data_IF_659250294644
#
_entry.id   IF_659250294644
#
_cell.length_a   1.000
_cell.length_b   1.000
_cell.length_c   1.000
_cell.angle_alpha   90.00
_cell.angle_beta   90.00
_cell.angle_gamma   90.00
#
_symmetry.space_group_name_H-M   'P 1'
#
loop_
_entity.id
_entity.type
_entity.pdbx_description
1 polymer ?
#
# COMPACT_ATOMS: atom_id res chain seq x y z
N UNK A 1 -1.96 10.16 -5.39
CA UNK A 1 -2.82 9.84 -4.52
C UNK A 1 -2.89 8.59 -3.91
N UNK A 2 -2.71 8.36 -2.66
CA UNK A 2 -3.17 7.45 -1.86
C UNK A 2 -4.75 7.10 -1.90
N UNK A 3 -5.27 5.63 -1.34
CA UNK A 3 -6.69 5.46 -1.98
C UNK A 3 -7.78 5.48 -0.64
N UNK A 4 -7.30 4.78 0.66
CA UNK A 4 -7.53 4.60 1.97
C UNK A 4 -7.65 5.87 2.59
N UNK A 5 -8.43 6.72 2.91
CA UNK A 5 -8.57 7.69 3.98
C UNK A 5 -8.34 9.27 2.99
N UNK A 6 -8.13 8.76 1.45
CA UNK A 6 -7.80 9.93 0.91
C UNK A 6 -8.70 10.03 -0.37
N UNK A 7 -8.53 9.39 -1.28
CA UNK A 7 -9.75 8.99 -2.65
C UNK A 7 -11.10 8.00 -2.03
N UNK A 8 -10.89 7.46 -0.96
CA UNK A 8 -11.78 6.76 -0.19
C UNK A 8 -12.55 7.31 0.34
N UNK A 9 -14.19 7.50 1.00
CA UNK A 9 -14.36 8.10 1.88
C UNK A 9 -14.80 7.21 3.27
N UNK A 10 -15.22 7.38 3.92
CA UNK A 10 -15.03 6.16 5.05
C UNK A 10 -16.47 5.09 4.94
N UNK A 11 -17.10 5.10 3.84
CA UNK A 11 -17.81 4.08 3.58
C UNK A 11 -16.92 3.44 2.36
N UNK A 12 -15.74 3.28 2.06
CA UNK A 12 -14.97 2.79 0.91
C UNK A 12 -15.49 3.05 -0.04
N UNK A 13 -16.46 3.96 -0.26
CA UNK A 13 -16.66 4.37 -2.14
C UNK A 13 -15.88 5.37 -2.41
N UNK A 14 -15.38 5.72 -3.53
CA UNK A 14 -15.03 6.84 -4.53
C UNK A 14 -15.68 7.65 -4.63
N UNK A 15 -16.35 8.87 -3.89
CA UNK A 15 -16.70 10.21 -4.14
C UNK A 15 -17.24 10.33 -5.73
N UNK A 16 -18.09 11.10 -6.14
CA UNK A 16 -18.17 11.41 -7.54
C UNK A 16 -18.03 12.70 -8.04
N UNK A 17 -17.42 13.45 -6.63
CA UNK A 17 -17.01 15.08 -6.40
C UNK A 17 -15.37 14.61 -6.74
N UNK A 18 -14.56 13.41 -6.33
CA UNK A 18 -13.25 12.77 -6.42
C UNK A 18 -12.86 11.95 -8.02
N UNK A 19 -13.73 11.67 -8.45
CA UNK A 19 -13.78 11.23 -9.77
C UNK A 19 -13.96 12.26 -10.82
N UNK A 20 -15.21 13.45 -10.68
CA UNK A 20 -15.32 14.35 -11.92
C UNK A 20 -14.05 15.03 -11.51
N UNK A 21 -12.83 15.23 -10.38
CA UNK A 21 -12.07 15.97 -10.15
C UNK A 21 -10.97 15.74 -11.00
N UNK A 22 -10.73 14.33 -10.62
CA UNK A 22 -10.07 13.36 -11.57
C UNK A 22 -9.63 13.30 -12.88
N UNK A 23 -11.04 13.03 -13.21
CA UNK A 23 -11.07 13.31 -14.88
C UNK A 23 -10.98 14.39 -15.74
N UNK A 24 -11.63 15.85 -14.83
CA UNK A 24 -10.99 17.05 -15.37
C UNK A 24 -9.27 17.17 -15.55
N UNK A 25 -8.55 16.51 -14.35
CA UNK A 25 -7.37 16.52 -14.18
C UNK A 25 -6.78 15.79 -15.44
N UNK A 26 -6.69 14.33 -15.40
CA UNK A 26 -6.68 13.51 -16.51
C UNK A 26 -7.07 14.66 -18.39
N UNK A 27 -7.90 14.80 -18.23
CA UNK A 27 -8.63 15.84 -20.00
C UNK A 27 -7.81 17.15 -19.89
N UNK A 28 -6.85 17.22 -19.09
CA UNK A 28 -5.15 18.13 -18.76
C UNK A 28 -4.23 18.39 -19.23
N UNK A 29 -4.27 16.70 -19.20
CA UNK A 29 -3.10 16.22 -19.34
C UNK A 29 -2.06 15.86 -18.48
N UNK A 30 -2.99 15.86 -16.78
CA UNK A 30 -2.25 15.26 -15.43
C UNK A 30 -1.98 13.67 -15.94
N UNK A 31 -0.48 13.07 -15.57
CA UNK A 31 -0.88 11.84 -15.32
C UNK A 31 -1.37 11.40 -13.99
N UNK A 32 -2.03 10.61 -14.17
CA UNK A 32 -3.08 9.95 -12.60
C UNK A 32 -2.01 8.85 -12.30
N UNK A 33 -2.22 8.54 -11.09
CA UNK A 33 -0.87 7.60 -10.12
C UNK A 33 -1.76 7.47 -9.12
N UNK A 34 -2.40 6.31 -8.99
CA UNK A 34 -3.03 5.72 -7.34
C UNK A 34 -1.96 5.39 -6.69
N UNK A 35 -1.52 5.43 -5.28
CA UNK A 35 -0.11 4.66 -5.15
C UNK A 35 -0.65 4.49 -3.44
N UNK A 36 -0.66 3.02 -3.81
CA UNK A 36 -1.79 2.29 -2.20
C UNK A 36 -0.62 1.67 -1.21
N UNK A 37 -1.48 0.20 -0.43
CA UNK A 37 -1.20 -0.26 0.31
C UNK A 37 -1.60 -1.77 -0.27
N UNK A 38 -2.93 -1.63 -0.68
CA UNK A 38 -3.60 -2.41 -1.42
C UNK A 38 -3.03 -3.25 -2.14
N UNK A 39 -2.90 -4.61 -2.46
CA UNK A 39 -2.27 -5.42 -3.29
C UNK A 39 -3.54 -4.92 -5.10
N UNK A 40 -2.93 -5.25 -5.85
CA UNK A 40 -3.72 -4.91 -7.18
C UNK A 40 -4.86 -5.15 -7.61
N UNK A 41 -5.31 -6.58 -7.50
CA UNK A 41 -6.77 -6.87 -7.76
C UNK A 41 -7.47 -6.21 -6.70
N UNK A 42 -7.28 -5.96 -5.65
CA UNK A 42 -8.25 -5.14 -4.80
C UNK A 42 -8.68 -3.41 -4.90
N UNK A 43 -7.51 -3.25 -5.66
CA UNK A 43 -6.92 -1.18 -5.95
C UNK A 43 -7.87 -1.64 -7.29
N UNK A 44 -7.75 -2.25 -8.26
CA UNK A 44 -8.43 -2.14 -9.69
C UNK A 44 -9.79 -2.21 -9.41
N UNK A 45 -10.58 -2.99 -8.52
CA UNK A 45 -11.91 -3.11 -7.99
C UNK A 45 -12.40 -1.87 -8.07
N UNK A 46 -11.78 -0.70 -7.67
CA UNK A 46 -11.93 0.22 -7.15
C UNK A 46 -11.41 1.22 -8.23
N UNK A 47 -10.48 1.32 -8.27
CA UNK A 47 -9.96 2.30 -9.60
C UNK A 47 -10.91 1.95 -11.55
N UNK A 48 -11.76 1.29 -10.94
CA UNK A 48 -12.27 0.68 -12.78
C UNK A 48 -13.31 1.45 -12.62
N UNK A 49 -13.48 2.46 -12.20
CA UNK A 49 -15.05 3.37 -12.28
C UNK A 49 -14.41 4.50 -11.94
N UNK A 50 -13.00 4.72 -12.29
CA UNK A 50 -12.59 6.26 -13.25
C UNK A 50 -12.37 5.96 -14.10
N UNK A 51 -13.19 6.88 -14.92
CA UNK A 51 -12.82 7.29 -16.10
C UNK A 51 -12.18 7.92 -17.32
N UNK A 52 -10.70 7.60 -16.52
CA UNK A 52 -9.71 7.94 -17.05
C UNK A 52 -8.54 6.78 -17.30
N UNK A 53 -7.40 6.79 -17.86
CA UNK A 53 -6.16 6.21 -17.75
C UNK A 53 -5.19 6.33 -17.10
N UNK A 54 -4.89 5.40 -15.72
CA UNK A 54 -4.08 5.67 -14.86
C UNK A 54 -2.91 5.12 -14.10
N UNK A 55 -1.77 4.87 -13.65
CA UNK A 55 -1.44 4.16 -13.13
C UNK A 55 -1.36 3.81 -11.78
N UNK A 56 -1.20 2.71 -11.37
CA UNK A 56 -1.34 1.61 -9.81
C UNK A 56 0.28 1.39 -9.47
N UNK A 57 0.41 2.23 -8.41
CA UNK A 57 1.63 1.75 -7.02
C UNK A 57 1.23 1.63 -6.34
N UNK A 58 1.16 -0.32 -6.26
CA UNK A 58 0.57 -1.71 -5.47
C UNK A 58 1.34 -1.68 -4.10
N UNK A 59 0.77 -2.39 -3.11
CA UNK A 59 2.03 -3.15 -2.01
C UNK A 59 2.77 -1.72 -1.41
N UNK A 60 2.30 -1.17 -0.66
CA UNK A 60 3.26 -0.37 -0.63
C UNK A 60 4.82 0.67 -1.45
N UNK A 61 4.85 0.61 -2.96
CA UNK A 61 5.53 0.67 -4.19
C UNK A 61 6.18 -0.74 -4.41
N UNK A 62 5.90 -1.98 -3.70
CA UNK A 62 6.69 -2.98 -4.61
C UNK A 62 6.10 -3.33 -6.01
N UNK A 63 5.32 -3.32 -7.09
CA UNK A 63 4.70 -3.19 -7.83
C UNK A 63 4.32 -2.12 -8.55
N UNK A 64 4.69 -1.62 -9.26
CA UNK A 64 4.39 -0.58 -10.15
C UNK A 64 3.54 -1.13 -12.17
N UNK A 65 1.88 -1.03 -11.90
CA UNK A 65 1.14 -1.57 -13.25
C UNK A 65 0.30 -0.84 -13.81
N UNK A 66 -0.12 -0.59 -14.76
CA UNK A 66 -1.13 0.33 -15.54
C UNK A 66 -2.75 -0.47 -14.57
N UNK A 67 -3.59 0.17 -15.13
CA UNK A 67 -5.04 -0.16 -15.42
C UNK A 67 -5.28 -1.31 -15.37
N UNK A 68 -4.99 -2.09 -16.52
CA UNK A 68 -4.91 -2.94 -17.49
C UNK A 68 -4.98 -3.89 -16.63
N UNK A 69 -3.57 -3.98 -16.47
CA UNK A 69 -2.83 -5.21 -15.30
C UNK A 69 -0.86 -5.77 -15.60
N UNK A 70 -0.84 -4.86 -16.97
CA UNK A 70 0.31 -4.85 -17.41
C UNK A 70 1.10 -4.26 -15.96
N UNK A 71 2.51 -5.07 -16.17
CA UNK A 71 3.21 -4.91 -14.91
C UNK A 71 4.91 -4.27 -15.38
N UNK A 72 4.97 -2.74 -14.76
CA UNK A 72 6.09 -1.89 -15.63
C UNK A 72 6.93 -2.34 -14.42
N UNK A 73 7.08 -2.65 -12.72
CA UNK A 73 8.23 -2.67 -12.42
C UNK A 73 7.77 -3.28 -11.23
N UNK A 74 8.72 -4.60 -10.77
CA UNK A 74 8.18 -5.17 -9.62
C UNK A 74 9.73 -5.59 -8.86
N UNK A 75 9.51 -4.96 -7.28
CA UNK A 75 10.53 -5.10 -6.01
C UNK A 75 10.31 -5.90 -5.25
N UNK A 76 10.84 -7.51 -5.01
CA UNK A 76 10.25 -8.38 -4.54
C UNK A 76 11.20 -8.30 -3.41
N UNK A 77 10.72 -9.12 -2.35
CA UNK A 77 11.18 -9.31 -0.98
C UNK A 77 12.56 -10.80 -1.17
N UNK A 78 13.06 -10.47 -0.85
CA UNK A 78 14.40 -12.10 -1.32
C UNK A 78 13.71 -12.92 -0.03
N UNK A 79 13.38 -14.37 -0.81
CA UNK A 79 12.82 -15.45 -0.30
C UNK A 79 13.69 -16.07 1.19
N UNK A 80 15.00 -15.58 1.48
CA UNK A 80 15.74 -15.95 2.32
C UNK A 80 15.48 -14.66 3.12
N UNK A 81 15.06 -13.58 3.30
CA UNK A 81 15.35 -12.62 3.53
C UNK A 81 13.52 -12.71 4.66
N UNK A 82 12.57 -13.10 3.88
CA UNK A 82 11.30 -13.04 4.49
C UNK A 82 11.36 -14.70 5.18
N UNK A 83 12.30 -15.52 4.97
CA UNK A 83 11.96 -16.57 6.01
C UNK A 83 12.82 -16.13 7.04
N UNK A 84 13.86 -15.48 7.24
CA UNK A 84 14.21 -15.03 8.27
C UNK A 84 13.91 -14.41 9.20
N UNK A 85 12.83 -13.33 8.53
CA UNK A 85 11.91 -12.35 9.73
C UNK A 85 10.73 -13.31 10.14
N UNK A 86 10.12 -14.46 9.22
CA UNK A 86 9.35 -15.09 10.18
C UNK A 86 9.98 -15.94 11.00
N UNK A 87 10.81 -16.47 11.07
CA UNK A 87 12.00 -17.01 11.89
C UNK A 87 11.78 -16.41 13.06
N UNK A 88 12.37 -14.53 12.72
CA UNK A 88 13.00 -14.24 14.42
C UNK A 88 11.24 -13.97 14.95
N UNK A 89 10.06 -14.04 14.31
CA UNK A 89 8.68 -13.76 14.72
C UNK A 89 7.66 -15.01 15.01
N UNK A 90 8.24 -15.78 15.46
CA UNK A 90 7.43 -16.55 15.89
C UNK A 90 5.94 -16.99 16.89
N UNK A 91 6.24 -15.73 17.59
CA UNK A 91 5.02 -15.43 18.57
C UNK A 91 3.91 -14.37 17.79
N UNK A 92 4.43 -13.75 16.56
CA UNK A 92 3.44 -13.37 15.87
C UNK A 92 3.10 -14.08 14.45
N UNK A 93 3.55 -14.75 14.45
CA UNK A 93 2.94 -15.90 13.41
C UNK A 93 1.59 -16.34 12.80
N UNK A 94 0.59 -15.89 13.28
CA UNK A 94 -1.05 -15.87 13.56
C UNK A 94 -1.24 -14.34 12.92
N UNK A 95 -0.50 -13.79 12.96
CA UNK A 95 -0.65 -12.26 12.48
C UNK A 95 0.30 -12.46 10.94
N UNK A 96 0.93 -13.21 10.57
CA UNK A 96 1.59 -13.25 10.14
C UNK A 96 0.96 -13.70 8.40
N UNK A 97 1.52 -13.52 7.24
CA UNK A 97 1.04 -13.18 5.94
C UNK A 97 2.55 -13.73 4.66
N UNK A 98 2.34 -13.99 4.28
CA UNK A 98 3.15 -14.26 2.85
C UNK A 98 2.53 -13.76 1.26
N UNK A 99 2.79 -12.97 0.79
CA UNK A 99 2.27 -12.10 -0.68
C UNK A 99 2.78 -12.22 -1.87
N UNK A 100 2.02 -12.65 -2.87
CA UNK A 100 3.40 -12.82 -4.33
C UNK A 100 2.46 -12.69 -4.99
N UNK A 101 3.20 -11.87 -5.84
CA UNK A 101 2.83 -11.77 -7.40
C UNK A 101 2.34 -12.14 -8.53
N UNK A 102 1.57 -13.14 -7.71
CA UNK A 102 0.47 -14.47 -8.60
C UNK A 102 -0.90 -13.90 -9.34
N UNK A 103 -1.16 -14.62 -10.68
CA UNK A 103 -2.87 -13.80 -10.49
C UNK A 103 -3.99 -14.09 -10.10
N UNK A 104 -3.85 -15.08 -9.84
CA UNK A 104 -5.46 -15.39 -8.74
C UNK A 104 -4.89 -16.14 -7.80
N UNK A 105 -4.16 -17.57 -7.82
CA UNK A 105 -4.42 -18.76 -6.63
C UNK A 105 -3.14 -18.58 -6.14
N UNK A 106 -3.43 -18.35 -4.42
CA UNK A 106 -2.01 -18.39 -3.30
C UNK A 106 -1.27 -17.16 -3.76
N UNK A 107 -1.78 -16.15 -4.05
CA UNK A 107 -1.55 -14.72 -3.55
C UNK A 107 -1.04 -14.37 -2.83
N UNK A 108 -1.50 -15.14 -1.47
CA UNK A 108 -1.75 -14.63 0.05
C UNK A 108 -1.64 -16.24 0.99
N UNK A 109 -0.10 -16.93 1.34
CA UNK A 109 -0.78 -17.47 1.89
C UNK A 109 -0.08 -17.16 3.74
N UNK A 110 -1.25 -17.95 4.28
CA UNK A 110 -1.43 -17.90 5.38
C UNK A 110 -1.13 -19.24 6.34
N UNK A 111 -0.27 -19.42 7.67
CA UNK A 111 -0.37 -20.70 8.55
C UNK A 111 -1.92 -20.94 8.76
N UNK A 112 -2.45 -20.60 9.46
CA UNK A 112 -4.28 -20.78 9.59
C UNK A 112 -4.97 -19.57 9.56
N UNK A 113 -6.33 -19.60 9.69
CA UNK A 113 -6.58 -18.44 9.14
C UNK A 113 -8.75 -18.90 10.04
N UNK A 114 -8.97 -18.38 10.65
CA UNK A 114 -10.69 -18.56 11.37
C UNK A 114 -11.56 -17.14 10.46
N UNK A 115 -11.73 -17.85 9.21
CA UNK A 115 -13.10 -16.80 8.76
C UNK A 115 -13.59 -16.21 9.50
N UNK A 116 -14.61 -16.58 11.26
CA UNK A 116 -15.49 -15.84 11.90
C UNK A 116 -14.74 -14.97 12.63
N UNK A 117 -13.61 -14.99 13.00
CA UNK A 117 -12.92 -13.91 13.08
C UNK A 117 -12.82 -12.36 12.53
N UNK A 118 -13.60 -11.51 13.54
CA UNK A 118 -14.09 -10.47 12.94
C UNK A 118 -12.72 -9.58 11.93
N UNK A 119 -11.47 -9.76 12.94
CA UNK A 119 -10.23 -9.15 12.47
C UNK A 119 -9.45 -9.27 11.11
N UNK A 120 -9.10 -10.42 11.34
CA UNK A 120 -8.40 -11.05 10.30
C UNK A 120 -9.39 -12.03 9.59
N UNK A 121 -9.80 -12.63 9.80
CA UNK A 121 -10.95 -13.19 8.69
C UNK A 121 -11.72 -12.04 8.40
N UNK A 122 -12.16 -11.10 9.02
CA UNK A 122 -12.88 -9.87 8.44
C UNK A 122 -11.91 -9.27 7.34
N UNK A 123 -10.56 -9.07 7.89
CA UNK A 123 -9.52 -8.33 6.80
C UNK A 123 -9.62 -8.87 5.23
N UNK A 124 -9.60 -10.27 5.03
CA UNK A 124 -8.88 -11.30 4.41
C UNK A 124 -10.05 -11.78 3.49
N UNK A 125 -11.54 -11.65 4.15
CA UNK A 125 -13.12 -12.62 3.30
C UNK A 125 -13.34 -11.68 2.45
N UNK A 126 -13.04 -10.44 2.03
CA UNK A 126 -13.03 -10.00 0.42
C UNK A 126 -12.11 -10.73 -0.78
N UNK A 127 -11.27 -11.38 -0.06
CA UNK A 127 -10.03 -11.45 -0.85
C UNK A 127 -9.89 -13.06 -0.70
N UNK A 128 -10.86 -13.96 -0.52
CA UNK A 128 -11.00 -15.29 0.40
C UNK A 128 -10.25 -16.66 -0.96
N UNK A 129 -10.20 -15.42 -1.93
CA UNK A 129 -10.24 -16.30 -3.24
C UNK A 129 -8.59 -16.85 -3.70
N UNK A 130 -8.00 -15.96 -3.17
CA UNK A 130 -6.63 -15.50 -3.01
C UNK A 130 -6.00 -16.28 -2.18
N UNK A 131 -6.79 -16.28 -0.74
CA UNK A 131 -5.59 -16.97 0.19
C UNK A 131 -5.60 -18.87 -0.39
N UNK A 132 -4.24 -18.98 0.60
CA UNK A 132 -3.72 -20.29 0.89
C UNK A 132 -3.44 -20.38 2.08
N UNK A 133 -3.51 -21.63 2.67
CA UNK A 133 -2.76 -22.14 4.05
C UNK A 133 -1.62 -22.76 4.00
N UNK A 134 -0.45 -22.50 4.56
CA UNK A 134 0.31 -23.64 4.51
C UNK A 134 1.20 -23.57 6.02
N UNK A 135 1.27 -24.61 6.87
CA UNK A 135 1.98 -24.42 7.74
C UNK A 135 3.08 -25.59 7.94
N UNK A 136 4.19 -25.43 8.37
CA UNK A 136 4.55 -24.21 8.83
C UNK A 136 4.48 -22.72 7.86
N UNK A 137 4.11 -21.46 7.96
CA UNK A 137 4.11 -20.54 7.17
C UNK A 137 5.69 -21.00 6.12
N UNK A 138 6.71 -20.83 7.22
CA UNK A 138 8.03 -20.91 5.95
C UNK A 138 8.33 -21.62 5.17
N UNK A 139 7.16 -22.60 5.16
CA UNK A 139 7.29 -23.83 3.68
C UNK A 139 6.81 -23.45 2.38
N UNK A 140 6.05 -22.50 2.27
CA UNK A 140 6.14 -21.65 1.06
C UNK A 140 6.81 -20.90 0.46
N UNK A 141 8.23 -20.85 1.21
CA UNK A 141 9.64 -20.02 0.84
C UNK A 141 10.55 -20.87 1.00
N UNK A 142 10.42 -22.63 0.72
CA UNK A 142 11.06 -23.56 0.63
C UNK A 142 11.29 -23.83 -1.22
N UNK A 143 12.55 -24.22 -1.51
CA UNK A 143 12.53 -24.92 -3.15
C UNK A 143 11.77 -25.52 -3.10
N UNK A 144 11.06 -25.40 -4.19
CA UNK A 144 9.85 -27.10 -4.85
C UNK A 144 10.46 -27.35 -6.17
N UNK A 145 10.46 -29.14 -6.31
CA UNK A 145 10.92 -29.53 -7.36
C UNK A 145 12.33 -28.92 -7.87
N UNK A 146 13.32 -28.98 -7.59
CA UNK A 146 14.58 -28.28 -7.47
C UNK A 146 14.75 -26.73 -8.31
N UNK A 147 13.37 -26.23 -8.22
CA UNK A 147 13.43 -25.12 -8.25
C UNK A 147 13.49 -24.23 -7.41
N UNK A 148 14.79 -22.86 -7.55
CA UNK A 148 14.75 -21.99 -5.98
C UNK A 148 13.36 -21.54 -5.78
N UNK A 149 13.41 -20.89 -4.10
CA UNK A 149 12.04 -20.55 -3.98
C UNK A 149 11.82 -19.19 -4.78
N UNK A 150 10.18 -18.96 -4.71
CA UNK A 150 10.00 -17.72 -5.21
C UNK A 150 10.14 -16.28 -4.69
N UNK A 151 10.49 -15.60 -4.60
CA UNK A 151 10.51 -14.20 -4.13
C UNK A 151 9.15 -13.96 -3.73
N UNK A 152 8.72 -13.31 -2.72
CA UNK A 152 7.13 -12.67 -2.38
C UNK A 152 7.54 -11.03 -2.50
N UNK A 153 6.60 -10.58 -2.89
CA UNK A 153 6.10 -9.31 -2.52
C UNK A 153 6.69 -8.37 -1.50
N UNK A 154 6.01 -9.41 -0.31
CA UNK A 154 6.38 -9.04 1.21
C UNK A 154 5.94 -9.76 1.90
N UNK A 155 6.28 -9.49 3.40
CA UNK A 155 5.64 -10.46 4.45
C UNK A 155 4.36 -9.10 5.35
N UNK A 156 3.39 -9.68 5.43
CA UNK A 156 2.28 -8.66 6.20
C UNK A 156 2.36 -9.24 7.18
N UNK A 157 2.00 -8.20 8.41
CA UNK A 157 1.30 -8.53 9.69
C UNK A 157 0.24 -8.29 9.92
N UNK A 158 -1.06 -8.49 10.43
CA UNK A 158 -2.21 -8.12 10.68
C UNK A 158 -2.90 -7.97 11.64
N UNK A 159 -3.23 -6.97 12.71
CA UNK A 159 -3.78 -7.44 13.76
C UNK A 159 -4.27 -6.14 14.32
N UNK A 160 -4.28 -6.49 15.52
CA UNK A 160 -4.85 -4.91 16.78
C UNK A 160 -3.54 -4.07 16.44
N UNK A 161 -3.71 -2.71 16.88
CA UNK A 161 -2.80 -2.03 16.71
C UNK A 161 -1.81 -2.04 17.49
N UNK A 162 -1.82 -2.28 18.82
CA UNK A 162 -0.34 -2.66 20.06
C UNK A 162 0.05 -4.15 19.44
N UNK A 163 -0.44 -5.19 18.98
CA UNK A 163 0.39 -6.29 18.78
C UNK A 163 0.80 -6.04 17.80
N UNK A 164 0.48 -5.18 16.29
CA UNK A 164 1.58 -4.68 15.13
C UNK A 164 3.07 -3.66 15.60
N UNK A 165 2.26 -2.79 16.93
CA UNK A 165 3.56 -2.10 17.04
C UNK A 165 4.58 -2.80 17.47
N UNK A 166 4.21 -3.68 18.64
CA UNK A 166 4.96 -4.70 18.59
C UNK A 166 6.33 -5.40 18.14
N UNK A 167 5.22 -5.84 16.88
CA UNK A 167 6.36 -6.74 15.99
C UNK A 167 6.75 -6.13 14.93
N UNK A 168 6.48 -4.67 14.86
CA UNK A 168 7.00 -3.69 14.49
C UNK A 168 8.39 -3.01 15.30
N UNK A 169 8.71 -2.67 16.20
CA UNK A 169 9.50 -2.79 17.61
C UNK A 169 10.49 -3.61 17.54
N UNK A 170 10.08 -5.44 17.46
CA UNK A 170 10.64 -6.43 17.02
C UNK A 170 11.59 -6.37 16.05
N UNK A 171 10.67 -5.94 14.90
CA UNK A 171 11.68 -5.88 13.39
C UNK A 171 12.78 -4.68 13.62
N UNK A 172 12.87 -3.37 14.08
CA UNK A 172 13.51 -2.87 14.03
C UNK A 172 14.94 -3.08 14.73
N UNK A 173 14.26 -4.01 16.03
CA UNK A 173 16.18 -4.54 16.72
C UNK A 173 16.54 -5.47 16.20
N UNK A 174 16.26 -6.40 14.94
CA UNK A 174 16.75 -7.24 14.22
C UNK A 174 18.08 -7.10 13.47
N UNK A 175 19.11 -7.60 13.60
CA UNK A 175 20.60 -7.42 13.35
C UNK A 175 20.70 -7.24 11.98
N UNK A 176 19.54 -7.67 11.01
CA UNK A 176 19.57 -8.03 9.78
C UNK A 176 18.56 -6.98 8.97
N UNK A 177 18.00 -5.95 10.58
CA UNK A 177 16.86 -4.70 9.85
C UNK A 177 17.22 -4.17 8.44
N UNK A 178 18.42 -3.90 8.38
CA UNK A 178 18.95 -3.34 7.35
C UNK A 178 18.63 -4.05 5.65
N UNK A 179 17.99 -5.25 6.07
CA UNK A 179 17.71 -5.86 4.61
C UNK A 179 16.27 -5.79 4.04
N UNK A 180 15.74 -5.20 5.30
CA UNK A 180 14.10 -4.87 4.16
C UNK A 180 13.83 -3.33 4.81
N UNK A 181 12.86 -2.92 4.11
CA UNK A 181 11.70 -1.79 4.36
C UNK A 181 10.70 -1.96 5.54
N UNK A 182 10.36 -1.31 6.24
CA UNK A 182 9.13 -1.45 7.06
C UNK A 182 8.02 -0.10 6.57
N UNK A 183 6.76 -0.58 5.93
CA UNK A 183 5.74 0.07 6.09
C UNK A 183 4.27 -0.58 6.66
N UNK A 184 3.92 0.90 7.52
CA UNK A 184 3.34 0.98 8.90
C UNK A 184 2.20 1.59 8.26
N UNK A 185 0.92 1.02 8.73
CA UNK A 185 -0.74 1.87 8.55
C UNK A 185 -1.44 1.39 9.70
N UNK A 186 -2.01 2.51 10.37
CA UNK A 186 -2.47 2.31 11.33
C UNK A 186 -4.18 2.47 11.06
N UNK A 187 -5.58 1.88 11.40
CA UNK A 187 -7.10 2.83 11.45
C UNK A 187 -7.21 2.40 12.65
N UNK A 188 -6.51 3.70 13.86
CA UNK A 188 -6.96 3.65 15.15
C UNK A 188 -8.44 3.67 15.52
N UNK A 189 -9.26 3.80 14.62
CA UNK A 189 -10.94 3.93 14.96
C UNK A 189 -11.08 2.44 14.77
N UNK A 190 -10.72 1.62 14.28
CA UNK A 190 -10.98 0.30 14.06
C UNK A 190 -10.56 -0.78 14.71
N UNK A 191 -8.98 0.20 15.23
CA UNK A 191 -8.48 -1.07 16.06
C UNK A 191 -7.20 -2.06 15.66
N UNK A 192 -7.64 -1.82 14.17
CA UNK A 192 -6.68 -2.53 13.39
C UNK A 192 -5.03 -1.67 12.46
N UNK A 193 -3.96 -2.43 12.44
CA UNK A 193 -3.16 -2.04 11.97
C UNK A 193 -2.37 -3.54 11.08
N UNK A 194 -1.68 -2.78 9.58
CA UNK A 194 -1.10 -3.41 8.81
C UNK A 194 0.69 -2.72 8.89
N UNK A 195 1.49 -4.08 8.77
CA UNK A 195 2.56 -3.53 8.94
C UNK A 195 3.27 -4.27 7.28
N UNK A 196 4.03 -4.02 6.45
CA UNK A 196 4.51 -4.37 5.60
C UNK A 196 5.61 -4.79 5.65
N UNK A 197 6.63 -5.59 5.82
CA UNK A 197 7.83 -6.04 5.12
C UNK A 197 8.06 -6.23 3.63
N UNK A 198 9.06 -5.15 3.39
CA UNK A 198 9.10 -4.76 1.64
C UNK A 198 10.86 -4.86 1.37
N UNK A 199 10.78 -5.39 0.91
CA UNK A 199 12.33 -5.00 -0.22
C UNK A 199 13.01 -3.67 0.57
N UNK A 200 14.62 -4.25 0.50
CA UNK A 200 14.78 -2.39 0.87
C UNK A 200 14.82 -1.60 0.55
N UNK A 201 14.61 -0.35 0.42
CA UNK A 201 14.79 0.65 -0.02
C UNK A 201 13.07 0.85 -1.48
N UNK A 202 12.29 0.09 -0.80
CA UNK A 202 11.34 0.01 -1.40
C UNK A 202 10.03 0.97 -0.55
N UNK A 203 9.50 1.74 -0.77
CA UNK A 203 8.18 2.58 -0.49
C UNK A 203 7.52 3.02 -1.26
N UNK A 204 6.00 3.47 -1.19
CA UNK A 204 5.36 4.61 -1.87
C UNK A 204 6.09 6.11 -2.25
N UNK A 205 6.76 6.60 -1.58
CA UNK A 205 7.80 7.79 -2.11
C UNK A 205 9.01 7.23 -3.04
N UNK A 206 9.25 6.13 -2.98
CA UNK A 206 10.64 5.26 -3.69
C UNK A 206 10.00 4.94 -5.20
N UNK A 207 8.79 4.23 -5.01
CA UNK A 207 8.32 4.05 -6.24
C UNK A 207 7.37 4.95 -6.97
N UNK A 208 6.87 6.26 -6.54
CA UNK A 208 6.54 7.24 -7.21
C UNK A 208 7.64 8.45 -7.74
N UNK A 209 8.61 8.35 -7.09
CA UNK A 209 10.34 8.76 -7.50
C UNK A 209 10.43 8.13 -8.81
N UNK A 210 10.72 7.16 -8.79
CA UNK A 210 10.98 6.36 -10.07
C UNK A 210 9.91 6.19 -11.37
N UNK A 211 8.50 6.48 -10.88
CA UNK A 211 7.76 6.26 -12.13
C UNK A 211 8.03 7.92 -12.54
N UNK A 212 8.08 8.81 -12.10
CA UNK A 212 7.97 10.33 -12.20
C UNK A 212 9.07 10.57 -13.62
N UNK A 213 10.65 9.79 -12.68
CA UNK A 213 11.42 10.01 -13.18
C UNK A 213 11.29 8.91 -14.52
N UNK A 214 10.77 7.89 -14.94
CA UNK A 214 10.43 7.23 -16.14
C UNK A 214 9.61 8.40 -17.28
N UNK A 215 8.82 9.10 -16.59
CA UNK A 215 8.22 9.75 -17.21
C UNK A 215 8.14 10.89 -17.36
N UNK A 216 9.37 11.16 -17.36
CA UNK A 216 10.19 12.52 -17.34
C UNK A 216 9.96 13.64 -16.64
N UNK A 217 8.85 13.44 -15.72
CA UNK A 217 7.94 14.44 -14.98
C UNK A 217 8.99 14.79 -13.72
N UNK A 218 9.03 16.01 -13.59
CA UNK A 218 10.07 16.27 -12.48
C UNK A 218 9.20 16.24 -11.02
N UNK A 219 10.06 16.22 -9.99
CA UNK A 219 9.65 16.95 -8.52
C UNK A 219 9.07 17.62 -8.46
N UNK A 220 8.83 18.68 -8.75
CA UNK A 220 8.23 20.03 -8.94
C UNK A 220 7.24 20.10 -9.29
N UNK A 221 6.89 19.41 -10.74
CA UNK A 221 5.24 18.97 -11.39
C UNK A 221 4.73 18.11 -10.77
N UNK A 222 5.17 17.32 -9.23
CA UNK A 222 4.40 16.11 -8.71
C UNK A 222 3.57 16.56 -7.61
N UNK A 223 2.26 16.52 -7.44
CA UNK A 223 1.23 16.33 -6.42
C UNK A 223 0.84 15.64 -5.77
N UNK A 224 1.39 15.33 -4.23
CA UNK A 224 1.30 14.09 -3.78
C UNK A 224 -0.31 14.45 -2.65
N UNK A 225 -1.09 13.28 -2.58
CA UNK A 225 -1.92 13.82 -1.42
C UNK A 225 -1.89 12.36 -1.01
N UNK A 226 -2.16 12.23 0.45
CA UNK A 226 -2.14 11.39 0.79
C UNK A 226 -2.61 11.49 2.46
N UNK A 227 -2.94 10.72 4.05
CA UNK A 227 -3.35 10.64 5.56
C UNK A 227 -2.85 10.10 5.97
N UNK A 228 -1.79 8.79 5.66
CA UNK A 228 -1.26 8.38 6.82
C UNK A 228 0.36 7.89 6.94
N UNK A 229 0.66 7.38 7.95
CA UNK A 229 2.23 7.09 7.68
C UNK A 229 2.77 6.55 6.73
N UNK A 230 2.46 5.58 6.45
CA UNK A 230 2.84 4.85 4.42
C UNK A 230 2.97 5.89 3.68
N UNK A 231 2.27 6.74 3.68
CA UNK A 231 2.00 8.10 2.66
C UNK A 231 3.18 9.64 3.12
N UNK A 232 4.24 9.63 4.30
CA UNK A 232 4.97 10.32 4.47
C UNK A 232 6.38 10.41 3.64
N UNK A 233 6.64 9.35 2.85
CA UNK A 233 8.09 9.25 1.85
C UNK A 233 7.42 10.16 0.49
N UNK A 234 6.33 9.61 0.05
CA UNK A 234 5.82 9.95 -1.54
C UNK A 234 5.19 11.73 -1.16
N UNK A 235 4.63 12.18 0.07
CA UNK A 235 4.42 13.38 0.52
C UNK A 235 5.75 14.17 0.24
N UNK A 236 6.75 13.37 0.91
CA UNK A 236 8.41 14.75 1.25
C UNK A 236 8.94 14.11 -0.29
N UNK A 237 8.51 13.35 -1.22
CA UNK A 237 9.22 13.70 -2.32
C UNK A 237 8.72 14.83 -3.48
N UNK A 238 7.73 14.95 -3.43
CA UNK A 238 6.29 15.41 -4.02
C UNK A 238 6.77 17.05 -4.29
N UNK A 239 6.83 18.08 -4.93
CA UNK A 239 7.16 19.20 -4.99
C UNK A 239 5.75 19.91 -4.34
N UNK A 240 4.71 19.22 -4.80
CA UNK A 240 3.40 19.98 -3.66
C UNK A 240 3.03 18.86 -3.18
N UNK A 241 3.07 18.41 -1.33
CA UNK A 241 2.98 17.53 -0.69
C UNK A 241 1.54 18.23 -0.16
N UNK A 242 0.05 17.64 -0.49
CA UNK A 242 -0.81 17.60 0.15
C UNK A 242 -1.46 16.63 1.51
N UNK A 243 -1.98 17.58 2.59
CA UNK A 243 -2.48 16.34 3.38
C UNK A 243 -3.94 16.34 3.70
N UNK A 244 -4.85 15.32 3.80
CA UNK A 244 -5.64 15.13 3.76
C UNK A 244 -6.12 15.91 5.41
N UNK A 245 -7.51 16.37 5.69
CA UNK A 245 -8.07 16.41 6.94
C UNK A 245 -8.17 15.80 8.20
N UNK A 246 -8.69 14.35 7.32
CA UNK A 246 -8.48 13.34 8.68
C UNK A 246 -7.15 12.41 8.86
N UNK A 247 -6.15 13.36 8.16
CA UNK A 247 -4.56 12.39 8.19
C UNK A 247 -4.35 12.26 9.55
N UNK A 248 -3.00 11.21 9.95
CA UNK A 248 -2.67 11.44 11.30
C UNK A 248 -1.80 12.55 11.74
N UNK A 249 -1.98 12.89 13.17
CA UNK A 249 -0.86 14.29 13.39
C UNK A 249 0.36 14.18 12.84
N UNK A 250 0.76 13.72 13.34
CA UNK A 250 2.34 13.45 12.54
C UNK A 250 2.62 13.83 11.33
N UNK A 251 1.69 13.93 10.18
CA UNK A 251 1.71 14.56 8.60
C UNK A 251 1.16 15.76 9.06
N UNK A 252 0.32 16.30 10.23
CA UNK A 252 -0.09 17.62 10.10
C UNK A 252 0.78 18.72 10.55
N UNK A 253 1.95 17.85 11.45
CA UNK A 253 2.71 18.77 11.63
C UNK A 253 3.71 19.03 11.10
N UNK A 254 4.24 18.68 9.47
CA UNK A 254 5.11 19.30 8.39
C UNK A 254 4.94 20.68 8.11
N UNK A 255 4.00 21.35 8.14
CA UNK A 255 3.71 22.08 7.42
C UNK A 255 3.28 22.49 5.95
N UNK A 256 2.88 21.01 5.30
CA UNK A 256 2.57 21.08 4.21
C UNK A 256 1.08 21.65 3.55
N UNK A 257 0.66 21.67 2.85
CA UNK A 257 -0.82 22.48 2.19
C UNK A 257 -1.35 21.09 3.05
N UNK A 258 -2.73 21.72 3.41
CA UNK A 258 -3.64 20.68 4.10
C UNK A 258 -4.79 21.37 2.80
N UNK A 259 -5.88 20.09 2.57
CA UNK A 259 -7.20 19.78 2.20
C UNK A 259 -7.97 19.37 3.04
N UNK A 260 -9.74 19.74 2.31
CA UNK A 260 -10.61 19.15 3.51
C UNK A 260 -10.18 17.48 3.67
N UNK A 261 -11.49 16.97 5.01
CA UNK A 261 -11.63 15.08 5.08
C UNK A 261 -11.89 14.37 3.49
N UNK A 262 -11.18 13.23 3.54
CA UNK A 262 -12.26 12.16 2.84
C UNK A 262 -13.55 12.06 2.54
N UNK A 263 -14.46 12.39 3.88
CA UNK A 263 -15.92 12.51 3.66
C UNK A 263 -16.59 13.78 3.13
N UNK A 264 -15.37 15.05 3.03
CA UNK A 264 -15.97 16.23 2.32
C UNK A 264 -15.06 16.60 1.24
N UNK A 265 -15.12 15.15 0.31
CA UNK A 265 -14.43 15.55 -1.10
C UNK A 265 -12.78 15.99 -0.94
N UNK A 266 -12.43 15.76 0.15
CA UNK A 266 -11.06 16.63 0.31
C UNK A 266 -10.35 16.36 -1.15
N UNK A 267 -9.96 15.47 -1.38
CA UNK A 267 -9.14 15.11 -3.18
C UNK A 267 -9.48 15.94 -4.17
N UNK A 268 -10.95 16.27 -4.15
CA UNK A 268 -11.30 17.02 -5.36
C UNK A 268 -10.98 18.84 -5.36
N UNK A 269 -11.46 18.73 -3.74
CA UNK A 269 -10.85 19.97 -3.21
C UNK A 269 -9.23 21.05 -3.73
N UNK A 270 -8.70 19.97 -3.51
CA UNK A 270 -7.22 19.77 -3.60
C UNK A 270 -6.82 20.06 -4.85
N UNK A 271 -7.28 18.96 -5.75
CA UNK A 271 -7.16 19.04 -7.78
C UNK A 271 -7.13 20.04 -8.08
N UNK A 272 -8.83 20.63 -7.38
CA UNK A 272 -9.23 22.09 -8.32
C UNK A 272 -8.41 22.80 -8.13
N UNK A 273 -7.74 23.35 -6.57
CA UNK A 273 -7.49 24.22 -6.15
C UNK A 273 -5.62 24.17 -6.70
N UNK A 274 -5.74 23.45 -6.91
CA UNK A 274 -3.73 23.11 -6.89
C UNK A 274 -3.48 22.84 -8.27
N UNK A 275 -3.98 21.76 -8.95
CA UNK A 275 -3.75 21.22 -10.20
C UNK A 275 -4.64 21.53 -11.26
N UNK A 276 -5.81 22.41 -10.88
CA UNK A 276 -6.33 23.02 -11.96
C UNK A 276 -6.50 24.63 -12.20
N UNK A 277 -5.56 25.25 -11.10
CA UNK A 277 -5.35 26.60 -11.60
C UNK A 277 -4.44 26.90 -12.78
N UNK A 278 -5.42 27.64 -13.67
CA UNK A 278 -4.02 27.46 -15.08
C UNK A 278 -5.39 27.88 -16.18
#
# INVERSE_FOLDING_TARGET
MDLDGTLLNSQSKVPEENARAIAEAAARGVEIVVVTGRRYHSARLIVDALPCELHLIVNNGALIKSKEGETHQRFLLAASTARRVLEATPEFRSSASVVFDRPRENQVILETIDWDDPFRGGYFRRSREFVAQVSPLTDCLKSTNGNPPEDPIQVMFVGLCQAIRDVREKLQRLDFSGEYTLAFTEYLTRDISVLDVLRHGVSKGIALAQWAGRLGIKREEVMAIGDNWNDREMLEFAGLPVVMGNCVDVLKSQGWAATLTNDENGLAHAIRKYALVG
#
